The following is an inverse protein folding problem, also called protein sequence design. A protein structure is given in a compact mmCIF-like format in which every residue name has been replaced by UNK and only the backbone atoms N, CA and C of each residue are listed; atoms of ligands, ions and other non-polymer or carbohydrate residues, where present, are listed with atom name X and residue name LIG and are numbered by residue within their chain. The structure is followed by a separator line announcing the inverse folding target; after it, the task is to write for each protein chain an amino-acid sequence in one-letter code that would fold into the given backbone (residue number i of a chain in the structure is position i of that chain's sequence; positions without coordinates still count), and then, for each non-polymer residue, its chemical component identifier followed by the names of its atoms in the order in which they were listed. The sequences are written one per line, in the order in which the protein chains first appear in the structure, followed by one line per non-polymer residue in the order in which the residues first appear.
data_IF_772744375660
#
_entry.id   IF_772744375660
#
_cell.length_a   1.000
_cell.length_b   1.000
_cell.length_c   1.000
_cell.angle_alpha   90.00
_cell.angle_beta   90.00
_cell.angle_gamma   90.00
#
_symmetry.space_group_name_H-M   'P 1'
#
loop_
_entity.id
_entity.type
_entity.pdbx_description
1 polymer ?
#
# COMPACT_ATOMS: atom_id res chain seq x y z
N UNK A 1 -22.85 53.60 1.06
CA UNK A 1 -22.24 54.14 -0.98
C UNK A 1 -21.11 54.22 -1.02
N UNK A 2 -20.36 53.01 -2.26
CA UNK A 2 -19.39 53.99 -2.67
C UNK A 2 -17.83 53.90 -2.20
N UNK A 3 -17.53 52.73 -1.87
CA UNK A 3 -15.71 52.38 -2.38
C UNK A 3 -15.74 52.73 -3.97
N UNK A 4 -14.90 53.83 -4.37
CA UNK A 4 -14.19 53.81 -5.63
C UNK A 4 -12.98 55.06 -5.50
N UNK A 5 -11.79 54.50 -4.82
CA UNK A 5 -10.79 55.08 -5.29
C UNK A 5 -9.18 53.66 -5.33
N UNK A 6 -9.43 52.45 -5.09
CA UNK A 6 -7.97 51.86 -5.09
C UNK A 6 -8.07 50.85 -6.36
N UNK A 7 -8.50 51.50 -7.36
CA UNK A 7 -8.41 50.50 -8.52
C UNK A 7 -7.71 51.58 -9.57
N UNK A 8 -6.36 51.54 -9.73
CA UNK A 8 -5.29 52.09 -11.14
C UNK A 8 -3.96 51.68 -10.99
N UNK A 9 -3.25 50.54 -10.05
CA UNK A 9 -1.93 50.53 -10.31
C UNK A 9 -1.60 48.91 -10.52
N UNK A 10 -2.06 48.24 -11.54
CA UNK A 10 -1.08 46.81 -11.70
C UNK A 10 -1.18 46.92 -13.08
N UNK A 11 -1.65 47.30 -14.38
CA UNK A 11 -1.56 46.95 -15.92
C UNK A 11 -0.09 46.99 -15.52
N UNK A 12 0.58 45.56 -15.83
CA UNK A 12 1.82 45.27 -16.36
C UNK A 12 2.24 44.07 -16.22
N UNK A 13 1.01 43.32 -17.11
CA UNK A 13 2.09 41.68 -17.22
C UNK A 13 0.87 41.29 -18.53
N UNK A 14 1.08 41.83 -19.43
CA UNK A 14 0.69 41.60 -20.75
C UNK A 14 1.21 40.27 -21.20
N UNK A 15 0.94 39.21 -20.95
CA UNK A 15 1.32 38.26 -21.54
C UNK A 15 0.91 37.74 -22.62
N UNK A 16 0.43 37.89 -23.97
CA UNK A 16 -0.65 37.51 -24.68
C UNK A 16 -0.21 36.26 -24.98
N UNK A 17 -0.78 35.29 -23.80
CA UNK A 17 -1.10 33.69 -24.19
C UNK A 17 -2.03 33.16 -24.22
N UNK A 18 -3.42 34.40 -24.24
CA UNK A 18 -4.45 34.26 -24.51
C UNK A 18 -5.19 33.76 -25.93
N UNK A 19 -4.20 33.49 -26.78
CA UNK A 19 -4.53 33.24 -28.22
C UNK A 19 -3.66 31.46 -28.58
N UNK A 20 -3.93 30.72 -27.60
CA UNK A 20 -4.23 29.53 -28.16
C UNK A 20 -5.04 28.52 -27.03
N UNK A 21 -6.16 28.47 -27.58
CA UNK A 21 -7.52 28.06 -27.11
C UNK A 21 -7.29 26.65 -25.54
N UNK A 22 -8.39 26.56 -25.03
CA UNK A 22 -8.12 25.39 -23.82
C UNK A 22 -7.38 25.34 -22.66
N UNK A 23 -7.38 25.99 -21.63
CA UNK A 23 -6.91 26.01 -20.12
C UNK A 23 -6.56 24.55 -19.94
N UNK A 24 -4.76 25.19 -19.68
CA UNK A 24 -3.80 24.48 -19.39
C UNK A 24 -4.27 23.23 -17.95
N UNK A 25 -5.22 24.09 -17.26
CA UNK A 25 -5.41 23.28 -16.07
C UNK A 25 -6.08 21.97 -16.26
N UNK A 26 -7.15 21.92 -17.29
CA UNK A 26 -7.74 20.74 -17.76
C UNK A 26 -6.43 19.44 -17.77
N UNK A 27 -5.65 19.79 -18.67
CA UNK A 27 -4.62 19.13 -18.99
C UNK A 27 -3.94 18.46 -17.62
N UNK A 28 -3.31 19.79 -16.47
CA UNK A 28 -2.75 19.22 -15.50
C UNK A 28 -3.67 18.62 -14.61
N UNK A 29 -4.78 18.86 -14.40
CA UNK A 29 -6.03 17.95 -13.50
C UNK A 29 -5.51 16.66 -13.74
N UNK A 30 -5.54 16.00 -15.33
CA UNK A 30 -5.96 14.79 -15.36
C UNK A 30 -4.69 14.05 -15.57
N UNK A 31 -3.45 14.52 -15.39
CA UNK A 31 -2.09 14.22 -15.00
C UNK A 31 -1.79 13.62 -13.76
N UNK A 32 -2.35 14.72 -12.66
CA UNK A 32 -2.61 14.43 -11.41
C UNK A 32 -3.15 13.15 -10.85
N UNK A 33 -4.09 12.94 -11.44
CA UNK A 33 -5.42 12.07 -11.62
C UNK A 33 -4.63 10.96 -11.95
N UNK A 34 -3.92 10.73 -13.02
CA UNK A 34 -3.40 9.45 -13.55
C UNK A 34 -2.27 9.37 -12.76
N UNK A 35 -1.61 10.39 -12.23
CA UNK A 35 -0.44 9.96 -11.45
C UNK A 35 -0.58 9.19 -10.02
N UNK A 36 -1.62 9.92 -9.21
CA UNK A 36 -2.53 9.42 -8.12
C UNK A 36 -2.88 7.81 -8.44
N UNK A 37 -3.40 7.23 -9.71
CA UNK A 37 -4.37 6.13 -9.98
C UNK A 37 -3.14 5.47 -10.21
N UNK A 38 -2.21 5.55 -10.90
CA UNK A 38 -0.79 4.68 -10.93
C UNK A 38 0.26 4.28 -9.91
N UNK A 39 -0.12 5.14 -8.93
CA UNK A 39 0.29 4.99 -7.18
C UNK A 39 -0.70 4.12 -6.57
N UNK A 40 -2.12 3.55 -6.72
CA UNK A 40 -2.63 3.13 -6.43
C UNK A 40 -2.73 1.65 -6.50
N UNK A 41 -2.23 1.71 -7.98
CA UNK A 41 -2.35 0.34 -8.68
C UNK A 41 -0.97 -0.04 -8.15
N UNK A 42 -0.06 0.76 -8.07
CA UNK A 42 1.28 -0.34 -7.19
C UNK A 42 1.32 -0.18 -5.68
N UNK A 43 0.20 0.06 -4.74
CA UNK A 43 -0.07 -0.04 -3.58
C UNK A 43 -0.70 -1.46 -3.77
N UNK A 44 -1.71 -1.46 -4.62
CA UNK A 44 -2.45 -2.74 -4.82
C UNK A 44 -1.64 -4.04 -5.13
N UNK A 45 -1.20 -3.60 -5.97
CA UNK A 45 -0.33 -4.75 -6.47
C UNK A 45 0.42 -5.15 -5.55
N UNK A 46 1.23 -4.10 -4.53
CA UNK A 46 2.28 -4.64 -3.25
C UNK A 46 1.00 -5.38 -2.68
N UNK A 47 0.11 -4.81 -2.39
CA UNK A 47 -1.13 -5.47 -1.30
C UNK A 47 -1.63 -6.96 -1.61
N UNK A 48 -1.53 -7.15 -2.91
CA UNK A 48 -1.50 -8.48 -3.30
C UNK A 48 -0.45 -9.87 -3.18
N UNK A 49 0.46 -9.03 -3.23
CA UNK A 49 1.77 -9.68 -3.09
C UNK A 49 2.03 -9.75 -1.72
N UNK A 50 1.43 -9.44 -0.54
CA UNK A 50 1.72 -9.74 0.40
C UNK A 50 0.44 -10.48 1.21
N UNK A 51 -0.63 -10.07 0.67
CA UNK A 51 -1.74 -11.67 0.86
C UNK A 51 -1.37 -12.60 0.28
N UNK A 52 -0.95 -13.25 -0.73
CA UNK A 52 -0.37 -14.28 -1.33
C UNK A 52 0.77 -14.72 -0.01
N UNK A 53 1.89 -13.96 0.47
CA UNK A 53 2.95 -14.75 0.99
C UNK A 53 2.13 -15.02 2.46
N UNK A 54 1.01 -13.94 2.67
CA UNK A 54 0.22 -14.51 4.16
C UNK A 54 -0.11 -15.68 4.34
N UNK A 55 -0.86 -16.03 3.25
CA UNK A 55 -1.47 -17.25 2.35
C UNK A 55 -0.15 -18.45 2.38
N UNK A 56 0.63 -18.31 2.17
CA UNK A 56 2.01 -19.20 2.40
C UNK A 56 2.15 -19.43 3.65
N UNK A 57 2.68 -18.17 4.23
CA UNK A 57 2.83 -18.35 5.99
C UNK A 57 1.73 -19.01 6.67
N UNK A 58 0.31 -19.06 6.56
CA UNK A 58 -0.94 -19.71 7.18
C UNK A 58 -0.85 -21.18 6.43
N UNK A 59 -0.53 -21.52 5.47
CA UNK A 59 -1.11 -22.90 4.84
C UNK A 59 0.82 -23.68 5.29
N UNK A 60 1.65 -23.02 5.33
CA UNK A 60 3.45 -23.94 6.10
C UNK A 60 2.48 -24.14 7.58
N UNK A 61 1.79 -23.40 8.17
CA UNK A 61 1.32 -23.45 9.67
C UNK A 61 0.62 -24.54 9.58
N UNK A 62 -0.28 -25.05 8.98
CA UNK A 62 -1.32 -25.50 9.46
C UNK A 62 -1.11 -26.74 8.62
N UNK A 63 0.01 -27.00 7.74
CA UNK A 63 0.53 -28.47 7.11
C UNK A 63 1.50 -28.84 8.80
N UNK A 64 2.65 -27.82 9.68
CA UNK A 64 2.99 -28.18 10.49
C UNK A 64 2.18 -28.71 12.04
N UNK A 65 0.92 -28.13 11.61
CA UNK A 65 -0.13 -28.09 12.73
C UNK A 65 -0.41 -29.73 12.76
N UNK A 66 -1.06 -30.07 11.10
CA UNK A 66 -0.64 -31.19 11.42
C UNK A 66 -0.28 -32.51 11.34
N UNK A 67 0.96 -32.38 10.31
CA UNK A 67 2.14 -32.81 10.76
C UNK A 67 2.67 -33.19 12.62
N UNK A 68 2.29 -31.87 13.37
CA UNK A 68 2.32 -32.40 15.12
C UNK A 68 0.94 -33.36 15.56
N UNK A 69 -0.10 -33.59 15.23
CA UNK A 69 -1.10 -33.95 15.44
C UNK A 69 -0.86 -35.52 14.72
N UNK A 70 -0.46 -35.61 13.49
CA UNK A 70 -0.33 -36.93 12.88
C UNK A 70 0.83 -37.64 13.90
N UNK A 71 1.64 -36.92 14.06
CA UNK A 71 2.85 -37.64 15.00
C UNK A 71 2.46 -37.73 16.68
N UNK A 72 1.64 -37.65 16.64
CA UNK A 72 1.43 -37.95 18.24
C UNK A 72 1.93 -37.65 19.10
N UNK A 73 2.63 -36.32 19.14
CA UNK A 73 3.72 -35.51 20.01
C UNK A 73 3.50 -35.10 21.29
N UNK A 74 4.17 -35.26 22.22
CA UNK A 74 3.77 -35.47 23.49
C UNK A 74 4.45 -34.10 23.92
N UNK A 75 3.28 -32.94 23.99
CA UNK A 75 3.49 -31.62 24.31
C UNK A 75 3.97 -31.34 25.37
N UNK A 76 3.38 -32.03 26.39
CA UNK A 76 3.32 -32.42 28.15
C UNK A 76 4.86 -32.94 28.23
N UNK A 77 5.67 -33.71 27.96
CA UNK A 77 6.78 -34.51 27.55
C UNK A 77 7.82 -33.19 27.19
N UNK A 78 7.64 -32.43 26.30
CA UNK A 78 8.50 -31.72 25.60
C UNK A 78 9.25 -30.52 26.19
N UNK A 79 10.37 -30.30 26.29
CA UNK A 79 11.28 -29.16 27.04
C UNK A 79 10.77 -27.88 26.42
N UNK A 80 10.76 -27.27 27.11
CA UNK A 80 10.02 -25.53 26.78
C UNK A 80 10.74 -24.95 25.56
N UNK A 81 11.71 -24.93 25.22
CA UNK A 81 12.74 -24.55 24.54
C UNK A 81 12.16 -25.05 23.07
N UNK A 82 12.09 -26.32 23.12
CA UNK A 82 11.87 -27.31 21.86
C UNK A 82 9.93 -26.73 21.40
N UNK A 83 9.20 -26.89 22.42
CA UNK A 83 8.26 -26.25 22.21
C UNK A 83 7.84 -25.13 21.45
N UNK A 84 8.35 -23.72 22.25
CA UNK A 84 8.65 -22.45 21.75
C UNK A 84 8.90 -22.40 20.27
N UNK A 85 10.06 -23.62 19.91
CA UNK A 85 10.70 -23.28 18.54
C UNK A 85 9.99 -23.50 17.43
N UNK A 86 9.17 -25.40 17.60
CA UNK A 86 7.80 -25.51 16.82
C UNK A 86 6.81 -24.28 16.88
N UNK A 87 6.30 -23.53 17.93
CA UNK A 87 5.25 -22.40 17.58
C UNK A 87 6.01 -21.68 17.15
N UNK A 88 7.21 -20.99 17.35
CA UNK A 88 7.94 -19.78 16.32
C UNK A 88 8.09 -20.20 14.97
N UNK A 89 8.01 -21.77 14.67
CA UNK A 89 8.41 -22.02 13.34
C UNK A 89 9.96 -22.32 12.81
N UNK A 90 10.76 -22.12 13.86
CA UNK A 90 12.13 -22.22 13.56
C UNK A 90 12.58 -23.44 14.07
N UNK A 91 11.92 -24.80 14.28
CA UNK A 91 11.63 -26.12 14.14
C UNK A 91 10.44 -26.75 13.72
N UNK A 92 10.76 -27.64 12.77
CA UNK A 92 9.53 -28.60 11.85
C UNK A 92 9.74 -29.31 12.61
N UNK A 93 8.95 -30.27 12.31
CA UNK A 93 8.59 -32.50 12.38
C UNK A 93 8.79 -32.13 10.65
N UNK A 94 9.74 -33.13 10.50
CA UNK A 94 10.06 -33.67 9.37
C UNK A 94 8.78 -34.80 8.49
#
# INVERSE_FOLDING_TARGET
MKKLTVALMMAALTVPLAACGGKGDDKLGSQVEGAADNRADALEATADNLEDQAKAVRESGDQQADAIDDADVNAQAMPAGEKAALVNGSEKLR
#
